data_IF_860628361377
#
_entry.id   IF_860628361377
#
_cell.length_a   1.000
_cell.length_b   1.000
_cell.length_c   1.000
_cell.angle_alpha   90.00
_cell.angle_beta   90.00
_cell.angle_gamma   90.00
#
_symmetry.space_group_name_H-M   'P 1'
#
loop_
_entity.id
_entity.type
_entity.pdbx_description
1 polymer ?
#
# COMPACT_ATOMS: atom_id res chain seq x y z
N UNK A 1 -2.86 -3.43 -19.37
CA UNK A 1 -2.40 -3.21 -20.04
C UNK A 1 -2.41 -3.95 -21.84
N UNK A 2 -3.04 -4.79 -21.81
CA UNK A 2 -2.50 -5.33 -23.70
C UNK A 2 -3.74 -4.37 -24.95
N UNK A 3 -3.95 -3.28 -24.13
CA UNK A 3 -4.34 -2.34 -25.20
C UNK A 3 -4.09 -0.75 -24.76
N UNK A 4 -3.33 -0.66 -24.08
CA UNK A 4 -2.44 0.17 -24.18
C UNK A 4 -1.68 1.14 -25.12
N UNK A 5 -1.72 1.66 -25.76
CA UNK A 5 -0.98 1.97 -27.51
C UNK A 5 -0.09 3.24 -26.75
N UNK A 6 0.15 3.63 -25.84
CA UNK A 6 1.47 4.15 -24.92
C UNK A 6 1.61 4.27 -23.80
N UNK A 7 3.15 4.79 -23.46
CA UNK A 7 3.69 4.36 -22.52
C UNK A 7 2.48 5.42 -21.45
N UNK A 8 2.32 6.86 -21.48
CA UNK A 8 1.05 7.19 -20.63
C UNK A 8 -0.07 6.45 -20.40
N UNK A 9 -0.44 6.30 -21.33
CA UNK A 9 -1.54 5.04 -21.10
C UNK A 9 -1.75 3.74 -20.59
N UNK A 10 0.02 3.25 -20.56
CA UNK A 10 0.32 1.89 -19.59
C UNK A 10 0.45 2.39 -18.37
N UNK A 11 1.12 3.34 -17.89
CA UNK A 11 1.22 4.21 -16.63
C UNK A 11 -0.09 4.82 -16.22
N UNK A 12 -1.06 5.56 -16.77
CA UNK A 12 -2.37 5.69 -15.96
C UNK A 12 -3.41 4.94 -16.05
N UNK A 13 -2.70 3.08 -16.58
CA UNK A 13 -3.93 1.81 -16.17
C UNK A 13 -3.12 1.02 -15.22
N UNK A 14 -1.47 1.05 -15.12
CA UNK A 14 -1.34 0.51 -13.73
C UNK A 14 -1.49 1.24 -12.74
N UNK A 15 -0.90 2.04 -12.44
CA UNK A 15 -1.49 3.36 -11.14
C UNK A 15 -2.86 3.09 -10.73
N UNK A 16 -3.92 3.02 -11.77
CA UNK A 16 -5.02 3.02 -11.63
C UNK A 16 -5.42 1.16 -10.82
N UNK A 17 -5.27 0.49 -11.66
CA UNK A 17 -5.14 -0.51 -11.09
C UNK A 17 -4.74 -1.36 -9.82
N UNK A 18 -3.27 -0.81 -9.46
CA UNK A 18 -2.78 -0.89 -8.13
C UNK A 18 -3.51 0.14 -7.29
N UNK A 19 -4.22 1.25 -7.22
CA UNK A 19 -5.07 1.95 -6.63
C UNK A 19 -6.16 1.12 -5.99
N UNK A 20 -6.72 0.34 -7.18
CA UNK A 20 -7.66 0.15 -6.90
C UNK A 20 -7.43 -1.75 -6.07
N UNK A 21 -6.39 -2.10 -6.40
CA UNK A 21 -6.22 -3.11 -5.41
C UNK A 21 -5.85 -3.33 -4.06
N UNK A 22 -5.34 -1.88 -3.68
CA UNK A 22 -5.29 -1.20 -2.54
C UNK A 22 -6.59 -0.73 -1.56
N UNK A 23 -7.63 -0.25 -2.39
CA UNK A 23 -9.05 0.00 -2.05
C UNK A 23 -9.82 -1.41 -1.92
N UNK A 24 -9.38 -2.55 -2.72
CA UNK A 24 -10.21 -3.28 -2.22
C UNK A 24 -9.83 -4.16 -1.41
N UNK A 25 -8.80 -4.35 -0.90
CA UNK A 25 -8.11 -4.94 0.40
C UNK A 25 -7.98 -4.17 2.03
N UNK A 26 -8.50 -2.81 2.01
CA UNK A 26 -9.09 -1.83 2.85
C UNK A 26 -10.41 -2.17 2.73
N UNK A 27 -11.26 -2.00 1.78
CA UNK A 27 -12.47 -2.48 1.77
C UNK A 27 -12.87 -3.37 2.28
N UNK A 28 -11.96 -4.93 1.99
CA UNK A 28 -11.87 -6.11 2.61
C UNK A 28 -11.88 -6.38 4.45
N UNK A 29 -11.15 -5.80 4.38
CA UNK A 29 -10.31 -5.39 5.94
C UNK A 29 -11.36 -4.84 6.51
N UNK A 30 -12.02 -3.88 6.23
CA UNK A 30 -13.01 -3.01 6.87
C UNK A 30 -14.44 -3.56 6.87
N UNK A 31 -14.39 -5.06 6.53
CA UNK A 31 -15.53 -5.55 6.36
C UNK A 31 -17.28 -4.71 5.05
N UNK A 32 -15.96 -4.40 3.94
CA UNK A 32 -16.97 -3.88 2.96
C UNK A 32 -16.64 -4.56 1.61
N UNK A 33 -18.05 -4.96 1.16
CA UNK A 33 -17.69 -5.94 0.25
C UNK A 33 -17.93 -7.57 0.58
N UNK A 34 -18.21 -8.35 -0.72
CA UNK A 34 -18.60 -9.61 -0.55
C UNK A 34 -17.04 -10.46 0.09
N UNK A 35 -17.57 -11.08 1.12
CA UNK A 35 -16.37 -12.11 1.86
C UNK A 35 -16.22 -13.44 0.61
N UNK A 36 -15.14 -13.11 0.07
CA UNK A 36 -14.88 -14.70 -0.93
C UNK A 36 -13.18 -15.21 0.07
N UNK A 37 -13.58 -16.26 -0.17
CA UNK A 37 -12.44 -17.32 -0.03
C UNK A 37 -12.51 -17.19 1.17
N UNK A 38 -11.55 -18.28 1.99
CA UNK A 38 -11.59 -18.72 3.39
C UNK A 38 -10.45 -17.71 4.59
N UNK A 39 -9.99 -16.97 4.29
CA UNK A 39 -9.26 -16.31 4.72
C UNK A 39 -9.81 -15.12 5.67
N UNK A 40 -9.79 -14.76 6.71
CA UNK A 40 -10.08 -13.70 7.29
C UNK A 40 -10.37 -12.49 7.05
N UNK A 41 -11.05 -11.35 7.11
CA UNK A 41 -11.59 -10.03 6.46
C UNK A 41 -9.74 -9.33 6.57
N UNK A 42 -9.40 -9.20 8.25
CA UNK A 42 -8.08 -8.66 8.27
C UNK A 42 -6.98 -9.22 8.02
N UNK A 43 -6.80 -10.13 7.24
CA UNK A 43 -5.91 -11.29 6.71
C UNK A 43 -5.07 -9.92 5.50
N UNK A 44 -3.80 -9.88 5.56
CA UNK A 44 -3.16 -8.89 4.53
C UNK A 44 -2.04 -9.53 3.65
N UNK A 45 -2.21 -10.60 3.79
CA UNK A 45 -1.46 -11.83 2.61
C UNK A 45 -2.35 -11.58 1.49
N UNK A 46 -3.31 -11.43 0.81
CA UNK A 46 -3.80 -11.53 -0.19
C UNK A 46 -4.00 -10.04 -0.85
N UNK A 47 -3.47 -8.68 -0.46
CA UNK A 47 -2.95 -7.77 -0.94
C UNK A 47 -1.33 -7.32 -1.43
N UNK A 48 -0.44 -8.41 -0.67
CA UNK A 48 0.87 -9.09 -0.90
C UNK A 48 0.82 -10.43 -1.89
N UNK A 49 0.30 -10.83 -2.12
CA UNK A 49 0.33 -11.80 -3.28
C UNK A 49 -0.22 -11.44 -4.36
N UNK A 50 -1.07 -10.28 -3.96
CA UNK A 50 -1.83 -10.01 -5.78
C UNK A 50 -0.93 -9.02 -6.25
N UNK A 51 0.05 -8.63 -5.49
CA UNK A 51 0.95 -7.51 -5.83
C UNK A 51 1.95 -7.66 -6.52
N UNK A 52 2.55 -9.16 -6.11
CA UNK A 52 3.51 -9.95 -6.68
C UNK A 52 3.08 -10.60 -7.90
N UNK A 53 1.99 -10.96 -8.11
CA UNK A 53 1.19 -11.50 -9.35
C UNK A 53 1.54 -10.54 -10.19
N UNK A 54 0.70 -9.05 -10.01
CA UNK A 54 0.97 -7.87 -10.96
C UNK A 54 2.51 -7.08 -11.47
N UNK A 55 3.32 -7.70 -10.27
CA UNK A 55 4.34 -7.54 -10.68
C UNK A 55 5.31 -8.36 -11.50
N UNK A 56 4.72 -9.33 -11.29
CA UNK A 56 5.33 -10.67 -12.33
C UNK A 56 4.74 -10.36 -13.76
N UNK A 57 3.56 -10.28 -13.91
CA UNK A 57 2.67 -9.88 -15.05
C UNK A 57 3.11 -8.85 -15.93
N UNK A 58 3.58 -7.64 -15.61
CA UNK A 58 4.13 -6.05 -15.94
C UNK A 58 5.74 -6.46 -16.04
N UNK A 59 6.60 -7.15 -15.56
CA UNK A 59 7.46 -7.85 -15.84
C UNK A 59 7.90 -8.49 -16.96
N UNK A 60 6.80 -9.53 -17.16
CA UNK A 60 6.69 -10.03 -18.56
C UNK A 60 6.06 -9.51 -19.70
N UNK A 61 5.73 -8.36 -19.65
CA UNK A 61 4.81 -7.85 -20.45
C UNK A 61 5.36 -6.93 -21.42
N UNK A 62 5.30 -6.98 -22.42
CA UNK A 62 5.94 -6.46 -23.80
C UNK A 62 4.72 -5.67 -24.47
N UNK A 63 5.37 -4.43 -24.69
CA UNK A 63 4.40 -3.40 -25.40
C UNK A 63 4.39 -3.53 -26.50
N UNK A 64 3.75 -2.90 -27.85
CA UNK A 64 3.60 -2.61 -29.16
C UNK A 64 4.39 -1.50 -29.24
N UNK A 65 4.56 -0.43 -28.38
CA UNK A 65 5.74 0.95 -28.18
C UNK A 65 7.07 1.09 -27.77
N UNK A 66 7.77 1.79 -27.55
CA UNK A 66 9.18 1.56 -27.39
C UNK A 66 8.90 1.77 -25.60
N UNK A 67 9.45 0.53 -24.89
CA UNK A 67 9.30 0.80 -23.21
C UNK A 67 11.44 0.30 -23.19
N UNK A 68 11.83 1.37 -22.47
CA UNK A 68 13.08 1.33 -21.97
C UNK A 68 13.41 1.00 -20.71
N UNK A 69 14.51 0.42 -20.36
CA UNK A 69 14.25 0.13 -18.92
C UNK A 69 14.11 1.10 -17.38
N UNK A 70 13.84 2.09 -18.25
CA UNK A 70 13.81 3.28 -16.93
C UNK A 70 12.19 3.72 -16.87
N UNK A 71 11.80 3.62 -17.89
CA UNK A 71 10.49 3.77 -18.18
C UNK A 71 9.36 1.99 -17.83
N UNK A 72 9.90 1.04 -17.50
CA UNK A 72 9.38 0.09 -17.25
C UNK A 72 9.78 -0.21 -15.50
N UNK A 73 10.67 0.33 -15.31
CA UNK A 73 11.21 0.72 -13.38
C UNK A 73 10.06 1.57 -13.07
N UNK A 74 10.34 2.89 -13.83
CA UNK A 74 8.84 4.08 -13.39
C UNK A 74 7.57 3.32 -13.14
N UNK A 75 7.10 2.19 -14.53
CA UNK A 75 6.28 1.42 -13.83
C UNK A 75 5.68 1.00 -12.84
N UNK A 76 6.67 -0.19 -12.93
CA UNK A 76 7.07 -0.88 -11.51
C UNK A 76 6.92 -0.26 -10.11
N UNK A 77 7.83 1.38 -10.12
CA UNK A 77 7.61 1.93 -8.92
C UNK A 77 6.21 2.39 -9.34
N UNK A 78 5.27 2.81 -9.55
CA UNK A 78 4.10 3.48 -9.86
C UNK A 78 3.08 2.22 -9.27
N UNK A 79 3.40 1.18 -9.79
CA UNK A 79 2.82 0.00 -9.10
C UNK A 79 2.81 -0.52 -7.44
N UNK A 80 4.19 -0.18 -7.25
CA UNK A 80 4.54 -0.30 -5.66
C UNK A 80 4.11 0.83 -5.36
N UNK A 81 4.10 1.74 -5.62
CA UNK A 81 3.79 3.16 -4.57
C UNK A 81 2.25 3.13 -4.36
N UNK A 82 1.33 2.54 -5.36
CA UNK A 82 -0.04 2.67 -5.73
C UNK A 82 -0.65 2.28 -5.08
N UNK A 83 -0.26 0.92 -5.08
CA UNK A 83 -0.74 -0.59 -4.05
C UNK A 83 0.04 -0.59 -2.51
N UNK A 84 0.49 0.81 -2.45
CA UNK A 84 0.74 0.65 -1.05
C UNK A 84 -0.19 1.89 0.19
N UNK A 85 -0.94 2.22 -0.91
CA UNK A 85 -1.33 3.39 -0.20
C UNK A 85 -1.08 4.74 -0.47
N UNK A 86 0.39 4.89 -0.67
CA UNK A 86 1.50 5.99 -0.92
C UNK A 86 0.43 6.83 -1.66
N UNK A 87 -0.65 6.51 -3.13
CA UNK A 87 -0.97 7.62 -3.45
C UNK A 87 -2.64 7.81 -3.04
N UNK A 88 -2.84 7.41 -2.07
CA UNK A 88 -4.50 7.52 -1.74
C UNK A 88 -4.44 8.49 -0.44
N UNK A 89 -3.02 9.25 -0.07
CA UNK A 89 -3.58 9.69 1.09
C UNK A 89 -4.54 10.87 0.89
N UNK A 90 -5.40 11.08 1.35
CA UNK A 90 -6.26 12.35 1.72
C UNK A 90 -7.16 12.97 2.71
N UNK A 91 -6.40 13.54 3.21
CA UNK A 91 -7.04 14.71 4.45
C UNK A 91 -8.25 15.90 4.08
N UNK A 92 -9.22 15.63 4.61
CA UNK A 92 -10.69 16.40 4.35
C UNK A 92 -10.81 17.52 5.37
N UNK A 93 -10.47 18.86 4.70
CA UNK A 93 -10.37 20.01 4.97
C UNK A 93 -9.36 20.43 6.26
N UNK A 94 -9.75 21.48 6.92
CA UNK A 94 -8.86 22.16 7.68
C UNK A 94 -9.21 22.11 9.24
N UNK A 95 -10.27 21.03 9.55
CA UNK A 95 -10.78 21.46 10.90
C UNK A 95 -10.51 19.61 11.03
N UNK A 96 -10.08 19.11 10.49
CA UNK A 96 -10.11 17.69 10.62
C UNK A 96 -8.28 17.21 10.89
N UNK A 97 -8.11 16.43 12.16
CA UNK A 97 -6.76 16.12 12.44
C UNK A 97 -5.89 14.92 11.41
N UNK A 98 -5.09 15.15 10.97
CA UNK A 98 -4.34 14.12 9.81
C UNK A 98 -3.03 13.34 10.38
N UNK A 99 -4.06 12.27 10.88
CA UNK A 99 -3.10 11.23 11.10
C UNK A 99 -2.23 10.48 9.80
N UNK A 100 -1.00 9.85 9.82
CA UNK A 100 -0.46 8.89 9.21
C UNK A 100 -0.38 7.68 10.05
N UNK A 101 -0.53 6.41 9.82
CA UNK A 101 -0.12 5.18 10.44
C UNK A 101 0.73 4.41 8.98
N UNK A 102 1.67 3.98 9.54
CA UNK A 102 2.72 3.00 8.50
C UNK A 102 2.62 1.57 9.04
N UNK A 103 2.25 0.87 8.09
CA UNK A 103 2.50 -0.74 8.57
C UNK A 103 3.70 -1.34 7.54
N UNK A 104 3.77 -2.99 7.96
CA UNK A 104 4.96 -3.43 6.95
C UNK A 104 4.57 -4.76 6.39
N UNK A 105 4.60 -5.30 5.30
CA UNK A 105 4.27 -6.44 4.24
C UNK A 105 4.43 -7.56 5.32
N UNK A 106 3.93 -8.68 5.19
CA UNK A 106 4.58 -10.15 5.54
C UNK A 106 6.06 -10.38 5.03
N UNK A 107 6.94 -10.95 6.27
CA UNK A 107 8.06 -11.14 5.83
C UNK A 107 8.15 -12.52 6.68
N UNK A 108 9.75 -13.66 6.28
CA UNK A 108 9.61 -14.69 6.68
C UNK A 108 8.82 -15.28 5.85
N UNK A 109 8.45 -15.29 4.55
CA UNK A 109 7.45 -16.49 3.59
C UNK A 109 8.30 -17.24 3.07
N UNK A 110 9.43 -17.25 3.26
CA UNK A 110 10.69 -18.48 2.81
C UNK A 110 10.55 -19.65 4.05
N UNK A 111 9.81 -19.30 5.23
CA UNK A 111 9.85 -20.55 6.28
C UNK A 111 8.49 -21.24 6.15
N UNK A 112 7.10 -20.22 6.36
CA UNK A 112 5.88 -20.26 5.91
C UNK A 112 5.59 -19.03 4.90
N UNK A 113 5.05 -19.44 4.20
CA UNK A 113 4.11 -18.99 2.80
C UNK A 113 2.84 -18.41 3.52
N UNK A 114 2.22 -19.07 4.56
CA UNK A 114 1.09 -18.41 5.38
C UNK A 114 1.19 -17.33 6.39
N UNK A 115 1.93 -16.90 6.39
CA UNK A 115 2.71 -15.99 7.57
C UNK A 115 1.94 -14.04 7.17
N UNK A 116 1.05 -13.42 8.23
CA UNK A 116 0.82 -12.49 7.63
C UNK A 116 1.70 -11.46 8.61
N UNK A 117 1.57 -10.18 8.39
CA UNK A 117 2.38 -8.68 9.39
C UNK A 117 0.56 -8.33 9.66
N UNK A 118 0.60 -8.55 11.15
CA UNK A 118 -0.47 -7.23 12.37
C UNK A 118 0.01 -6.01 11.67
N UNK A 119 0.91 -5.45 11.16
CA UNK A 119 0.99 -4.17 11.39
C UNK A 119 0.70 -3.81 9.62
N UNK A 120 0.82 -4.77 8.89
CA UNK A 120 0.08 -4.35 7.66
C UNK A 120 -1.58 -4.50 7.80
N UNK A 121 -1.87 -5.81 8.42
CA UNK A 121 -3.02 -5.95 8.56
C UNK A 121 -3.96 -4.86 9.66
N UNK A 122 -3.17 -3.57 10.18
CA UNK A 122 -3.46 -2.96 11.56
C UNK A 122 -3.83 -1.74 10.15
N UNK A 123 -2.56 -1.33 9.30
CA UNK A 123 -2.69 -0.23 8.15
C UNK A 123 -4.19 -0.50 7.33
N UNK A 124 -4.46 -1.55 6.71
CA UNK A 124 -5.52 -1.52 6.02
C UNK A 124 -7.16 -1.58 6.53
N UNK A 125 -6.89 -2.00 8.01
CA UNK A 125 -8.22 -1.79 8.72
C UNK A 125 -8.30 -0.35 8.85
N UNK A 126 -7.36 0.39 9.37
CA UNK A 126 -7.36 1.83 9.74
C UNK A 126 -7.53 3.09 8.62
N UNK A 127 -7.19 2.58 7.37
CA UNK A 127 -7.13 3.27 6.22
C UNK A 127 -8.65 4.30 6.19
N UNK A 128 -8.18 5.49 5.92
CA UNK A 128 -9.23 6.06 5.68
C UNK A 128 -10.41 6.39 6.45
N UNK A 129 -10.27 5.86 7.50
CA UNK A 129 -11.25 5.98 8.53
C UNK A 129 -11.14 7.60 9.93
N UNK A 130 -12.45 8.29 10.13
CA UNK A 130 -12.42 9.19 10.36
C UNK A 130 -12.62 8.48 11.95
N UNK A 131 -12.08 9.44 13.01
CA UNK A 131 -12.29 9.08 14.26
C UNK A 131 -12.39 10.23 14.91
N UNK A 132 -13.76 10.06 15.62
CA UNK A 132 -14.10 11.46 16.89
C UNK A 132 -13.10 11.37 17.87
N UNK A 133 -12.53 12.19 18.06
CA UNK A 133 -11.95 12.83 19.51
C UNK A 133 -12.45 14.07 20.22
N UNK A 134 -12.50 14.23 21.45
CA UNK A 134 -12.59 15.42 21.85
C UNK A 134 -12.18 17.11 20.98
N UNK A 135 -11.09 16.60 20.54
CA UNK A 135 -10.83 18.13 19.59
C UNK A 135 -11.20 18.07 18.44
N UNK A 136 -12.10 17.09 18.12
CA UNK A 136 -12.55 16.93 16.91
C UNK A 136 -11.98 15.83 15.67
N UNK A 137 -12.65 15.62 14.93
CA UNK A 137 -12.44 14.56 13.86
C UNK A 137 -10.77 14.59 13.64
N UNK A 138 -10.15 13.33 13.60
CA UNK A 138 -8.98 12.73 13.09
C UNK A 138 -9.07 11.89 12.02
N UNK A 139 -8.57 11.98 10.59
CA UNK A 139 -8.47 11.12 9.84
C UNK A 139 -7.29 10.45 9.39
N UNK A 140 -7.51 8.90 9.69
CA UNK A 140 -6.17 8.54 9.64
C UNK A 140 -5.99 7.67 8.22
N UNK A 141 -5.02 7.97 7.57
CA UNK A 141 -4.20 7.68 6.02
C UNK A 141 -3.25 6.63 6.50
N UNK A 142 -2.64 5.74 5.58
CA UNK A 142 -1.87 4.52 6.08
C UNK A 142 -1.14 4.23 4.81
N UNK A 143 -0.19 3.85 5.32
CA UNK A 143 0.96 3.44 4.18
C UNK A 143 1.42 1.83 4.60
N UNK A 144 1.42 1.14 3.59
CA UNK A 144 2.29 -0.10 3.63
C UNK A 144 3.77 -0.28 3.39
N UNK A 145 4.80 -0.66 3.55
CA UNK A 145 6.21 -0.64 3.79
C UNK A 145 6.62 -1.74 3.24
N UNK A 146 7.27 -2.36 1.87
CA UNK A 146 8.13 -3.56 2.27
C UNK A 146 9.18 -3.74 3.03
N UNK A 147 9.34 -5.16 3.46
CA UNK A 147 10.39 -5.62 4.24
C UNK A 147 11.62 -6.46 3.79
N UNK A 148 12.95 -5.33 2.64
CA UNK A 148 13.52 -5.74 2.47
C UNK A 148 14.32 -4.62 2.25
N UNK A 149 16.02 -5.00 2.81
CA UNK A 149 17.11 -4.23 2.22
C UNK A 149 16.75 -2.98 1.51
N UNK A 150 16.99 -3.39 0.49
CA UNK A 150 17.21 -2.99 -0.75
C UNK A 150 16.42 -1.22 -0.68
N UNK A 151 15.24 -2.14 -0.86
CA UNK A 151 13.78 -0.67 -0.34
C UNK A 151 14.39 0.75 0.57
N UNK A 152 14.55 0.06 1.57
CA UNK A 152 15.08 0.72 2.82
C UNK A 152 16.62 1.62 2.63
N UNK A 153 17.55 0.92 1.97
CA UNK A 153 18.90 1.71 1.13
C UNK A 153 18.39 2.64 0.10
N UNK A 154 17.22 2.35 -0.83
CA UNK A 154 17.01 3.04 -1.83
C UNK A 154 16.17 4.25 -1.20
N UNK A 155 15.44 4.73 0.09
CA UNK A 155 15.12 5.84 0.72
C UNK A 155 13.73 5.48 0.35
N UNK A 156 13.01 4.40 -0.04
CA UNK A 156 11.57 4.38 -0.07
C UNK A 156 10.76 4.74 1.28
N UNK A 157 11.11 4.71 3.03
CA UNK A 157 10.29 5.61 3.50
C UNK A 157 10.64 6.85 3.56
N UNK A 158 11.98 7.54 3.54
CA UNK A 158 11.81 9.22 2.91
C UNK A 158 11.13 9.80 1.98
N UNK A 159 11.16 8.77 1.01
CA UNK A 159 10.10 9.38 -0.26
C UNK A 159 8.90 9.59 -0.42
N UNK A 160 8.43 8.14 0.77
CA UNK A 160 7.04 7.99 1.11
C UNK A 160 6.60 9.56 1.86
N UNK A 161 7.49 9.70 3.07
CA UNK A 161 7.28 10.48 4.09
C UNK A 161 7.14 12.05 4.21
N UNK A 162 8.39 12.05 3.35
CA UNK A 162 8.81 13.48 3.36
C UNK A 162 8.09 14.92 2.88
N UNK A 163 6.90 14.24 1.86
CA UNK A 163 5.89 15.52 1.38
C UNK A 163 4.77 15.22 2.44
N UNK A 164 4.56 13.98 3.53
CA UNK A 164 3.62 13.93 4.56
C UNK A 164 3.46 15.15 6.05
N UNK A 165 5.07 14.56 6.10
CA UNK A 165 5.70 15.09 7.54
C UNK A 165 5.02 16.31 7.78
N UNK A 166 5.38 17.35 7.00
CA UNK A 166 5.14 19.21 7.19
C UNK A 166 3.62 19.11 7.55
N UNK A 167 2.42 18.55 6.83
CA UNK A 167 1.67 18.67 6.97
C UNK A 167 0.60 17.67 7.91
N UNK A 168 1.46 16.83 8.47
CA UNK A 168 0.70 15.98 9.72
C UNK A 168 0.51 16.84 11.07
N UNK A 169 -0.75 16.43 12.06
CA UNK A 169 -0.98 16.49 13.18
C UNK A 169 -0.44 15.38 14.39
N UNK A 170 -0.07 14.28 13.51
CA UNK A 170 0.32 13.04 14.17
C UNK A 170 1.02 11.90 12.92
N UNK A 171 2.18 11.50 13.03
CA UNK A 171 2.70 10.46 13.03
C UNK A 171 3.04 8.89 13.57
N UNK A 172 2.61 7.37 13.39
CA UNK A 172 3.15 6.58 14.24
C UNK A 172 3.54 5.34 13.18
N UNK A 173 4.56 4.67 13.17
CA UNK A 173 4.62 3.20 12.66
C UNK A 173 4.22 2.42 13.62
N UNK A 174 3.56 1.53 13.43
CA UNK A 174 3.60 0.22 13.88
C UNK A 174 4.16 -1.00 13.20
N UNK A 175 4.61 -1.23 13.96
CA UNK A 175 5.81 -2.90 13.57
C UNK A 175 5.02 -4.12 14.65
N UNK A 176 5.69 -5.13 14.16
CA UNK A 176 5.49 -6.12 14.37
C UNK A 176 6.50 -6.77 15.60
N UNK A 177 5.97 -6.65 16.94
CA UNK A 177 6.88 -7.19 18.09
C UNK A 177 6.81 -8.47 18.17
N UNK A 178 7.49 -9.54 19.09
CA UNK A 178 7.46 -10.93 19.97
C UNK A 178 6.68 -10.87 21.12
N UNK A 179 5.86 -12.03 21.15
CA UNK A 179 5.06 -12.23 22.31
C UNK A 179 6.44 -12.37 23.67
N UNK A 180 6.12 -11.00 24.71
CA UNK A 180 6.65 -11.12 25.22
C UNK A 180 8.18 -9.49 25.49
N UNK A 181 8.03 -9.36 24.13
CA UNK A 181 9.20 -8.50 23.75
C UNK A 181 8.67 -7.65 22.98
N UNK A 182 8.88 -6.10 23.54
CA UNK A 182 8.82 -5.13 22.49
C UNK A 182 9.96 -4.20 22.26
#
# INVERSE_FOLDING_TARGET
LKHAKSYAQAERTVTRHASALWQRAVDRAQGRGPATGDLSRGDDRPLYWARLALSRELRAWTPRFDLDDRRREALHSALETASRGQGDIHYPGHRTKRVLVTGFDPFTLDRDVRIGNPSGASALALDGTLVQTPDGPARIETVVFPVRWADFAEGVVERALSRQLPHLDLFTTVSQGRQGRF
#
